data_IF_730822490925
#
_entry.id   IF_730822490925
#
_cell.length_a   1.000
_cell.length_b   1.000
_cell.length_c   1.000
_cell.angle_alpha   90.00
_cell.angle_beta   90.00
_cell.angle_gamma   90.00
#
_symmetry.space_group_name_H-M   'P 1'
#
loop_
_entity.id
_entity.type
_entity.pdbx_description
1 polymer ?
#
# COMPACT_ATOMS: atom_id res chain seq x y z
N UNK A 1 3.33 11.73 0.65
CA UNK A 1 2.66 10.97 1.60
C UNK A 1 2.04 9.39 1.17
N UNK A 2 1.72 9.32 -0.18
CA UNK A 2 1.91 7.95 -1.37
C UNK A 2 2.64 7.29 -0.95
N UNK A 3 4.08 7.50 -1.20
CA UNK A 3 5.02 6.46 -0.66
C UNK A 3 5.03 5.95 0.46
N UNK A 4 5.16 6.82 1.34
CA UNK A 4 4.47 6.22 2.79
C UNK A 4 3.33 4.55 3.02
N UNK A 5 2.68 5.47 2.30
CA UNK A 5 1.01 4.53 2.35
C UNK A 5 1.75 3.20 1.26
N UNK A 6 2.77 3.16 0.58
CA UNK A 6 2.98 2.32 -0.27
C UNK A 6 4.05 1.01 0.51
N UNK A 7 5.23 2.10 1.26
CA UNK A 7 5.69 0.98 2.06
C UNK A 7 4.91 0.74 3.67
N UNK A 8 4.15 1.05 4.24
CA UNK A 8 3.23 0.70 5.15
C UNK A 8 2.69 -0.75 4.68
N UNK A 9 2.05 -0.83 2.95
CA UNK A 9 1.50 -1.87 2.57
C UNK A 9 2.81 -3.26 2.79
N UNK A 10 3.68 -2.72 2.11
CA UNK A 10 4.67 -3.92 1.88
C UNK A 10 5.77 -4.47 3.29
N UNK A 11 5.65 -3.25 4.37
CA UNK A 11 6.18 -3.81 5.77
C UNK A 11 4.85 -4.77 6.08
N UNK A 12 3.44 -4.86 6.11
CA UNK A 12 2.07 -5.28 6.18
C UNK A 12 2.32 -6.94 5.30
N UNK A 13 2.45 -6.86 3.65
CA UNK A 13 3.27 -8.21 3.22
C UNK A 13 4.27 -8.83 3.97
N UNK A 14 5.13 -8.27 4.16
CA UNK A 14 6.30 -8.92 4.83
C UNK A 14 6.04 -9.70 6.24
N UNK A 15 5.16 -8.98 7.30
CA UNK A 15 4.96 -9.22 8.42
C UNK A 15 3.49 -10.03 8.88
N UNK A 16 3.13 -10.32 7.95
CA UNK A 16 1.83 -11.10 7.94
C UNK A 16 1.42 -11.85 6.75
N UNK A 17 2.01 -11.45 5.79
CA UNK A 17 1.59 -12.65 4.72
C UNK A 17 2.58 -13.36 4.63
N UNK A 18 4.21 -13.11 4.84
CA UNK A 18 5.71 -13.72 4.90
C UNK A 18 6.25 -13.20 3.22
N UNK A 19 5.44 -12.66 2.31
CA UNK A 19 6.29 -12.04 0.98
C UNK A 19 7.75 -11.73 1.49
N UNK A 20 8.41 -11.87 0.37
CA UNK A 20 9.41 -11.12 0.45
C UNK A 20 9.69 -9.62 -0.21
N UNK A 21 10.15 -8.60 0.17
CA UNK A 21 10.34 -7.24 -0.03
C UNK A 21 9.74 -6.91 -1.60
N UNK A 22 10.47 -7.65 -2.03
CA UNK A 22 10.71 -7.74 -3.70
C UNK A 22 9.57 -8.21 -4.45
N UNK A 23 8.17 -9.58 -3.46
CA UNK A 23 7.20 -9.42 -4.34
C UNK A 23 6.30 -8.62 -3.50
N UNK A 24 5.99 -8.04 -2.52
CA UNK A 24 5.56 -7.36 -2.27
C UNK A 24 5.17 -6.18 -2.92
N UNK A 25 6.61 -5.78 -2.70
CA UNK A 25 6.76 -4.40 -4.18
C UNK A 25 5.89 -4.56 -5.04
N UNK A 26 6.04 -5.67 -6.51
CA UNK A 26 5.53 -6.11 -7.47
C UNK A 26 4.86 -6.29 -7.15
N UNK A 27 3.65 -6.66 -6.22
CA UNK A 27 2.09 -6.70 -5.79
C UNK A 27 1.48 -5.43 -5.79
N UNK A 28 2.35 -4.99 -4.76
CA UNK A 28 1.61 -3.07 -4.47
C UNK A 28 1.65 -1.94 -6.37
N UNK A 29 2.22 -2.69 -7.05
CA UNK A 29 2.59 -1.86 -8.63
C UNK A 29 1.46 -2.71 -9.36
N UNK A 30 1.01 -3.97 -9.00
CA UNK A 30 0.12 -4.43 -9.67
C UNK A 30 -1.42 -4.58 -9.11
N UNK A 31 -1.27 -4.23 -7.61
CA UNK A 31 -2.97 -4.72 -7.26
C UNK A 31 -3.43 -3.70 -5.84
N UNK A 32 -2.34 -2.94 -5.83
CA UNK A 32 -2.81 -1.27 -4.62
C UNK A 32 -3.26 -0.33 -5.40
N UNK A 33 -4.41 0.23 -5.16
CA UNK A 33 -4.82 1.81 -5.16
C UNK A 33 -4.66 2.34 -4.22
N UNK A 34 -3.99 3.59 -4.85
CA UNK A 34 -3.56 4.63 -4.25
C UNK A 34 -4.81 6.12 -4.48
N UNK A 35 -5.65 6.73 -3.37
CA UNK A 35 -6.18 7.81 -2.97
C UNK A 35 -5.61 8.84 -2.29
N UNK A 36 -5.86 10.09 -3.08
CA UNK A 36 -5.92 11.45 -2.39
C UNK A 36 -7.23 11.03 -1.56
N UNK A 37 -7.13 11.07 0.09
CA UNK A 37 -8.18 11.25 0.48
C UNK A 37 -8.53 12.87 1.24
N UNK A 38 -7.18 13.32 1.33
CA UNK A 38 -7.71 14.73 2.01
C UNK A 38 -6.59 16.01 1.30
N UNK A 39 -7.27 16.67 0.80
CA UNK A 39 -5.97 18.25 0.12
C UNK A 39 -6.14 19.72 1.01
N UNK A 40 -7.26 19.47 1.69
CA UNK A 40 -7.28 20.95 2.36
C UNK A 40 -6.33 21.36 3.15
N UNK A 41 -5.17 20.65 3.85
CA UNK A 41 -4.12 20.86 4.80
C UNK A 41 -2.83 20.83 3.33
N UNK A 42 -3.27 21.48 3.04
CA UNK A 42 -1.52 21.88 1.52
C UNK A 42 0.01 22.57 2.46
N UNK A 43 1.08 21.96 2.51
CA UNK A 43 1.38 20.84 1.47
C UNK A 43 1.34 19.22 2.59
N UNK A 44 0.35 19.02 3.35
CA UNK A 44 0.20 18.00 3.74
C UNK A 44 -0.75 17.04 3.23
N UNK A 45 -0.65 16.66 2.33
CA UNK A 45 -2.10 15.75 1.64
C UNK A 45 -1.86 14.64 2.26
N UNK A 46 -3.33 13.62 2.76
CA UNK A 46 -3.78 12.70 3.15
C UNK A 46 -3.74 11.54 1.99
N UNK A 47 -3.13 10.59 1.86
CA UNK A 47 -2.81 9.64 0.98
C UNK A 47 -3.31 8.12 1.49
N UNK A 48 -4.37 7.73 1.11
CA UNK A 48 -4.47 6.18 1.54
C UNK A 48 -4.07 4.96 0.57
N UNK A 49 -3.66 3.80 0.84
CA UNK A 49 -3.30 2.46 0.00
C UNK A 49 -4.50 1.43 0.36
N UNK A 50 -4.88 0.93 -0.71
CA UNK A 50 -6.38 0.22 -0.61
C UNK A 50 -5.48 -0.97 -1.58
N UNK A 51 -5.86 -2.36 -0.88
CA UNK A 51 -4.95 -3.88 -1.02
C UNK A 51 -6.42 -4.88 -0.72
N UNK A 52 -6.96 -5.47 -2.28
CA UNK A 52 -8.24 -5.96 -1.51
C UNK A 52 -7.35 -7.37 -1.49
N UNK A 53 -8.23 -7.92 0.13
CA UNK A 53 -7.55 -8.97 0.50
C UNK A 53 -7.62 -10.14 -0.40
N UNK A 54 -8.73 -10.22 -0.70
CA UNK A 54 -9.11 -11.90 -1.45
C UNK A 54 -8.14 -12.50 -2.47
N UNK A 55 -7.21 -10.89 -3.28
CA UNK A 55 -5.59 -11.74 -3.89
C UNK A 55 -5.24 -12.41 -2.85
N UNK A 56 -4.77 -12.51 -1.36
CA UNK A 56 -3.87 -13.09 -0.74
C UNK A 56 -4.59 -14.33 -0.41
N UNK A 57 -5.96 -14.67 -0.56
CA UNK A 57 -6.58 -15.71 -0.03
C UNK A 57 -5.94 -16.86 -0.87
N UNK A 58 -5.97 -18.48 -0.34
CA UNK A 58 -5.60 -19.14 -1.49
C UNK A 58 -6.75 -20.06 -2.15
#
# INVERSE_FOLDING_TARGET
NAQKAIRYIIDYLEAEHGLSRAAAYCLCGAAVDLKISEIVDAPNWIVSAYLPLGILDK
#
